data_IF_659037018246
#
_entry.id   IF_659037018246
#
_cell.length_a   1.000
_cell.length_b   1.000
_cell.length_c   1.000
_cell.angle_alpha   90.00
_cell.angle_beta   90.00
_cell.angle_gamma   90.00
#
_symmetry.space_group_name_H-M   'P 1'
#
loop_
_entity.id
_entity.type
_entity.pdbx_description
1 polymer ?
#
# COMPACT_ATOMS: atom_id res chain seq x y z
N UNK A 1 0.37 23.93 -5.23
CA UNK A 1 1.67 24.47 -4.62
C UNK A 1 2.45 22.52 -4.07
N UNK A 2 3.58 22.51 -4.23
CA UNK A 2 3.75 21.33 -3.48
C UNK A 2 4.57 21.29 -1.96
N UNK A 3 4.26 20.53 -0.75
CA UNK A 3 4.56 20.85 0.40
C UNK A 3 5.96 20.09 0.14
N UNK A 4 7.13 20.85 1.63
CA UNK A 4 7.93 19.66 1.57
C UNK A 4 7.69 18.58 2.44
N UNK A 5 8.89 17.98 2.66
CA UNK A 5 8.51 16.79 3.69
C UNK A 5 8.96 17.26 5.31
N UNK A 6 7.91 17.41 5.88
CA UNK A 6 8.20 17.68 7.29
C UNK A 6 9.36 16.15 8.47
N UNK A 7 10.47 16.82 8.73
CA UNK A 7 11.32 16.03 9.46
C UNK A 7 10.72 15.86 10.82
N UNK A 8 11.05 15.02 11.73
CA UNK A 8 10.48 14.95 13.14
C UNK A 8 10.55 16.30 14.04
N UNK A 9 11.58 16.90 13.87
CA UNK A 9 11.49 18.17 14.47
C UNK A 9 10.88 19.41 14.19
N UNK A 10 10.97 19.50 13.06
CA UNK A 10 9.74 20.51 12.17
C UNK A 10 7.85 19.99 12.09
N UNK A 11 8.08 19.00 12.26
CA UNK A 11 6.69 18.52 12.14
C UNK A 11 5.68 18.63 13.55
N UNK A 12 3.94 19.37 13.18
CA UNK A 12 3.41 19.50 14.38
C UNK A 12 3.40 18.22 15.52
N UNK A 13 2.67 18.96 17.00
CA UNK A 13 2.61 17.56 17.35
C UNK A 13 2.35 16.58 17.42
N UNK A 14 1.28 17.12 17.31
CA UNK A 14 -0.11 15.83 16.46
C UNK A 14 0.59 14.67 15.79
N UNK A 15 1.34 15.30 14.44
CA UNK A 15 2.01 14.61 13.42
C UNK A 15 3.07 13.84 14.12
N UNK A 16 4.19 14.04 15.02
CA UNK A 16 5.24 13.63 16.06
C UNK A 16 4.73 12.85 16.67
N UNK A 17 3.57 12.33 17.34
CA UNK A 17 2.72 11.17 17.75
C UNK A 17 2.40 9.96 16.87
N UNK A 18 1.62 11.20 15.74
CA UNK A 18 1.97 9.75 14.59
C UNK A 18 3.30 9.21 13.92
N UNK A 19 4.00 9.75 14.31
CA UNK A 19 5.53 9.43 13.42
C UNK A 19 6.36 8.25 14.59
N UNK A 20 5.58 9.02 15.89
CA UNK A 20 6.40 7.78 17.10
C UNK A 20 5.23 6.59 16.96
N UNK A 21 4.17 6.58 16.68
CA UNK A 21 3.55 5.15 16.69
C UNK A 21 3.99 4.52 15.39
N UNK A 22 4.18 4.98 14.57
CA UNK A 22 4.77 4.29 12.85
C UNK A 22 5.80 3.36 13.53
N UNK A 23 7.11 4.20 13.88
CA UNK A 23 8.29 3.74 14.21
C UNK A 23 8.16 2.63 15.13
N UNK A 24 7.25 2.75 15.96
CA UNK A 24 7.20 1.67 17.42
C UNK A 24 6.52 0.58 16.58
N UNK A 25 5.47 0.99 16.14
CA UNK A 25 4.51 -0.42 15.62
C UNK A 25 5.68 -1.17 14.31
N UNK A 26 6.03 -0.09 13.36
CA UNK A 26 6.81 -0.96 12.45
C UNK A 26 8.44 -1.13 12.43
N UNK A 27 9.07 -0.78 13.59
CA UNK A 27 10.27 -0.95 14.05
C UNK A 27 11.55 -0.65 13.02
N UNK A 28 10.84 1.00 12.84
CA UNK A 28 11.75 1.62 11.86
C UNK A 28 12.94 2.52 12.43
N UNK A 29 13.81 3.11 12.38
CA UNK A 29 14.51 3.87 13.01
C UNK A 29 14.30 5.83 12.44
N UNK A 30 13.13 5.67 11.00
CA UNK A 30 12.38 7.00 11.01
C UNK A 30 11.13 6.60 9.86
N UNK A 31 10.35 6.86 9.38
CA UNK A 31 9.62 7.12 9.11
C UNK A 31 9.94 7.16 7.17
N UNK A 32 8.97 6.56 6.53
CA UNK A 32 9.46 6.83 4.90
C UNK A 32 8.53 8.70 4.02
N UNK A 33 9.17 9.15 3.15
CA UNK A 33 8.68 10.12 2.97
C UNK A 33 6.82 10.02 2.83
N UNK A 34 6.39 9.26 2.48
CA UNK A 34 5.04 9.43 2.66
C UNK A 34 4.33 10.01 3.55
N UNK A 35 4.78 9.41 4.67
CA UNK A 35 4.39 9.69 6.08
C UNK A 35 5.06 11.30 6.76
N UNK A 36 6.23 12.00 6.09
CA UNK A 36 6.71 12.97 6.27
C UNK A 36 5.95 14.28 5.23
N UNK A 37 5.36 13.88 4.15
CA UNK A 37 4.84 14.41 3.75
C UNK A 37 3.41 14.70 4.03
N UNK A 38 2.19 13.70 4.74
CA UNK A 38 1.60 13.68 5.25
C UNK A 38 1.53 14.38 6.95
N UNK A 39 2.76 14.54 7.36
CA UNK A 39 2.68 15.09 8.64
C UNK A 39 1.84 16.74 8.02
N UNK A 40 2.48 17.63 6.85
CA UNK A 40 1.85 18.70 6.49
C UNK A 40 0.32 19.04 7.24
N UNK A 41 -0.22 17.91 7.46
CA UNK A 41 -1.71 17.87 7.48
C UNK A 41 -2.30 16.68 8.79
N UNK A 42 -1.65 17.43 9.97
CA UNK A 42 -1.97 16.33 11.31
C UNK A 42 -2.81 15.14 11.38
N UNK A 43 -4.18 16.33 11.04
CA UNK A 43 -5.94 15.54 10.87
C UNK A 43 -5.31 14.36 9.96
N UNK A 44 -5.31 14.42 8.75
CA UNK A 44 -4.97 13.24 7.50
C UNK A 44 -4.03 12.43 8.00
N UNK A 45 -2.66 12.68 8.66
CA UNK A 45 -1.94 11.81 8.72
C UNK A 45 -2.62 11.05 9.70
N UNK A 46 -3.02 11.33 10.81
CA UNK A 46 -3.54 10.38 11.70
C UNK A 46 -4.56 9.64 11.09
N UNK A 47 -5.88 10.15 10.55
CA UNK A 47 -6.65 9.30 10.19
C UNK A 47 -6.39 7.91 9.24
N UNK A 48 -5.29 8.33 8.07
CA UNK A 48 -5.10 7.44 7.39
C UNK A 48 -4.12 6.45 8.16
N UNK A 49 -3.23 6.96 8.80
CA UNK A 49 -1.93 5.80 9.95
C UNK A 49 -3.16 4.71 10.60
N UNK A 50 -4.49 5.26 11.39
CA UNK A 50 -5.23 4.64 11.94
C UNK A 50 -6.02 3.30 10.94
N UNK A 51 -6.02 3.95 10.09
CA UNK A 51 -6.66 3.13 9.05
C UNK A 51 -5.58 2.09 7.90
N UNK A 52 -4.42 2.07 7.90
CA UNK A 52 -3.39 1.49 7.66
C UNK A 52 -2.78 0.71 8.62
N UNK A 53 -2.85 0.77 9.65
CA UNK A 53 -2.63 -0.32 10.92
C UNK A 53 -3.74 -1.03 11.10
N UNK A 54 -5.10 -0.90 11.02
CA UNK A 54 -5.73 -1.65 11.17
C UNK A 54 -5.54 -2.63 9.82
N UNK A 55 -5.84 -2.29 8.48
CA UNK A 55 -5.77 -2.99 7.47
C UNK A 55 -4.41 -3.38 7.01
N UNK A 56 -3.49 -3.26 7.74
CA UNK A 56 -2.53 -4.00 7.52
C UNK A 56 -2.08 -5.33 8.51
N UNK A 57 -2.40 -5.00 9.57
CA UNK A 57 -2.28 -5.97 10.78
C UNK A 57 -2.63 -7.08 10.57
N UNK A 58 -1.68 -8.42 10.77
CA UNK A 58 -2.33 -9.89 10.27
C UNK A 58 -3.78 -10.39 10.58
N UNK A 59 -4.07 -10.70 9.85
CA UNK A 59 -5.78 -11.58 10.63
C UNK A 59 -5.97 -12.79 9.65
N UNK A 60 -7.56 -12.75 9.20
CA UNK A 60 -8.04 -14.00 8.25
C UNK A 60 -6.49 -14.07 7.20
N UNK A 61 -5.67 -12.66 6.66
CA UNK A 61 -4.45 -12.83 5.71
C UNK A 61 -3.94 -12.83 6.52
N UNK A 62 -2.65 -13.02 6.30
CA UNK A 62 -0.94 -13.07 6.75
C UNK A 62 -0.64 -11.50 6.22
N UNK A 63 0.57 -10.56 6.67
CA UNK A 63 0.69 -9.80 6.09
C UNK A 63 1.52 -10.04 4.93
N UNK A 64 2.44 -11.22 4.59
CA UNK A 64 2.63 -10.96 3.36
C UNK A 64 1.87 -11.31 2.29
N UNK A 65 0.29 -11.29 2.21
CA UNK A 65 -0.10 -11.89 1.12
C UNK A 65 -1.07 -10.65 1.15
N UNK A 66 -1.44 -9.64 2.17
CA UNK A 66 -1.26 -8.35 2.07
C UNK A 66 -0.72 -7.34 1.41
N UNK A 67 0.17 -7.29 1.70
CA UNK A 67 1.66 -6.27 1.23
C UNK A 67 1.38 -7.30 -0.24
N UNK A 68 1.49 -8.37 -0.45
CA UNK A 68 1.19 -8.35 -2.26
C UNK A 68 0.15 -7.90 -2.84
N UNK A 69 -1.58 -7.77 -2.15
CA UNK A 69 -1.98 -7.54 -2.91
C UNK A 69 -2.21 -5.97 -3.36
N UNK A 70 -1.64 -5.35 -1.49
CA UNK A 70 -1.09 -3.44 -2.09
C UNK A 70 -0.11 -3.54 -3.20
N UNK A 71 0.82 -4.19 -3.46
CA UNK A 71 1.93 -4.18 -4.78
C UNK A 71 1.16 -4.44 -6.15
N UNK A 72 -0.07 -5.21 -5.75
CA UNK A 72 -0.60 -5.96 -7.35
C UNK A 72 -1.85 -4.20 -7.82
N UNK A 73 -2.26 -3.84 -6.84
CA UNK A 73 -2.89 -2.38 -6.99
C UNK A 73 -2.19 -1.21 -7.35
N UNK A 74 -1.09 -1.30 -6.71
CA UNK A 74 -0.23 -0.26 -6.66
C UNK A 74 0.51 -0.29 -8.15
N UNK A 75 0.99 -1.64 -8.88
CA UNK A 75 1.49 -1.54 -9.74
C UNK A 75 0.47 -1.38 -11.11
N UNK A 76 -1.12 -2.01 -10.92
CA UNK A 76 -2.46 -1.68 -11.74
C UNK A 76 -2.08 0.20 -11.91
N UNK A 77 -2.48 0.87 -10.36
CA UNK A 77 -2.49 2.08 -11.05
C UNK A 77 -1.11 2.86 -10.88
N UNK A 78 -0.09 2.20 -11.60
CA UNK A 78 1.33 2.96 -12.02
C UNK A 78 1.86 3.76 -11.02
N UNK A 79 1.69 3.72 -9.05
CA UNK A 79 2.06 3.99 -8.62
C UNK A 79 3.72 4.18 -8.37
N UNK A 80 4.72 4.75 -8.39
CA UNK A 80 5.97 4.14 -8.45
C UNK A 80 6.57 4.62 -7.54
N UNK A 81 5.96 5.03 -6.33
CA UNK A 81 6.41 5.28 -4.78
C UNK A 81 5.80 3.74 -4.26
N UNK A 82 4.68 3.89 -4.47
CA UNK A 82 3.75 2.79 -3.69
C UNK A 82 4.49 1.50 -4.29
N UNK A 83 4.89 1.27 -5.51
CA UNK A 83 5.41 0.06 -6.05
C UNK A 83 6.52 -0.20 -5.30
N UNK A 84 7.57 0.72 -4.82
CA UNK A 84 8.59 0.94 -4.68
C UNK A 84 8.72 0.62 -2.66
N UNK A 85 7.57 1.48 -2.20
CA UNK A 85 7.61 1.04 -0.87
C UNK A 85 7.17 -0.55 -0.71
N UNK A 86 5.74 -1.28 -1.12
CA UNK A 86 5.18 -2.05 -0.74
C UNK A 86 5.91 -3.51 -1.69
N UNK A 87 6.75 -3.13 -2.45
CA UNK A 87 7.90 -4.18 -2.47
C UNK A 87 8.82 -4.18 -1.71
N UNK A 88 9.48 -3.46 -1.09
CA UNK A 88 10.21 -3.36 0.31
C UNK A 88 9.33 -4.38 1.36
N UNK A 89 8.13 -3.78 1.50
CA UNK A 89 7.48 -4.51 2.89
C UNK A 89 7.27 -5.81 2.29
N UNK A 90 6.47 -6.06 1.14
CA UNK A 90 6.27 -7.65 1.13
C UNK A 90 7.59 -8.44 0.61
N UNK A 91 8.98 -7.89 0.44
CA UNK A 91 10.38 -9.03 0.88
C UNK A 91 10.10 -9.52 2.02
N UNK A 92 9.94 -7.85 3.18
CA UNK A 92 10.68 -8.12 4.19
C UNK A 92 9.38 -9.07 4.72
N UNK A 93 8.00 -8.93 4.36
CA UNK A 93 7.11 -10.24 4.95
C UNK A 93 7.44 -11.85 4.28
N UNK A 94 8.32 -11.68 3.54
CA UNK A 94 8.91 -13.17 3.36
C UNK A 94 8.33 -13.52 1.71
N UNK A 95 8.24 -12.33 1.05
CA UNK A 95 7.93 -12.70 -0.81
C UNK A 95 9.45 -13.11 -1.14
N UNK A 96 9.54 -14.02 -2.41
CA UNK A 96 10.58 -14.24 -3.08
C UNK A 96 10.72 -13.51 -4.05
N UNK A 97 11.90 -13.92 -5.14
CA UNK A 97 11.95 -13.10 -6.52
C UNK A 97 11.18 -13.90 -7.52
N UNK A 98 10.91 -15.35 -7.00
CA UNK A 98 9.81 -16.25 -7.79
C UNK A 98 8.36 -16.01 -7.44
N UNK A 99 8.25 -15.45 -6.54
CA UNK A 99 6.51 -15.15 -6.27
C UNK A 99 6.79 -13.41 -6.24
N UNK A 100 7.51 -12.57 -6.72
CA UNK A 100 7.47 -11.65 -7.33
C UNK A 100 7.20 -11.46 -8.81
N UNK A 101 8.15 -11.99 -9.70
CA UNK A 101 7.66 -12.65 -10.78
C UNK A 101 6.82 -13.07 -10.68
N UNK A 102 5.71 -14.11 -10.66
CA UNK A 102 4.29 -14.64 -10.56
C UNK A 102 3.50 -13.46 -10.30
N UNK A 103 3.72 -12.82 -9.37
CA UNK A 103 2.76 -11.67 -8.82
C UNK A 103 2.82 -10.70 -10.46
N UNK A 104 4.10 -10.34 -10.56
CA UNK A 104 3.70 -9.16 -11.53
C UNK A 104 3.09 -10.29 -12.88
N UNK A 105 3.28 -11.60 -13.37
CA UNK A 105 2.56 -12.22 -14.54
C UNK A 105 0.55 -12.12 -14.00
N UNK A 106 0.25 -12.29 -13.14
CA UNK A 106 -1.07 -12.26 -12.13
C UNK A 106 -1.85 -10.91 -12.47
N UNK A 107 -0.95 -9.96 -12.04
CA UNK A 107 -1.12 -8.48 -12.36
C UNK A 107 -1.50 -8.24 -13.57
N UNK A 108 -0.37 -8.75 -15.03
CA UNK A 108 -0.23 -8.53 -16.15
C UNK A 108 -1.92 -8.96 -16.71
N UNK A 109 -2.00 -10.37 -16.26
CA UNK A 109 -3.04 -10.98 -17.07
C UNK A 109 -4.72 -10.66 -16.62
N UNK A 110 -4.78 -10.00 -15.59
CA UNK A 110 -6.21 -9.38 -14.59
C UNK A 110 -5.67 -7.98 -15.39
N UNK A 111 -5.16 -7.24 -15.70
CA UNK A 111 -5.45 -6.04 -16.38
C UNK A 111 -5.63 -6.32 -17.69
N UNK A 112 -4.97 -7.06 -18.28
CA UNK A 112 -5.20 -7.25 -19.54
C UNK A 112 -6.92 -8.00 -20.04
N UNK A 113 -7.17 -8.67 -19.26
CA UNK A 113 -8.31 -9.81 -19.03
C UNK A 113 -9.90 -8.62 -18.87
N UNK A 114 -9.49 -7.69 -18.18
CA UNK A 114 -10.41 -6.51 -17.13
C UNK A 114 -10.97 -6.14 -18.20
N UNK A 115 -10.18 -5.28 -19.34
CA UNK A 115 -10.23 -4.28 -20.06
C UNK A 115 -10.71 -5.37 -21.12
N UNK A 116 -10.96 -6.24 -22.25
CA UNK A 116 -11.94 -7.10 -23.04
C UNK A 116 -12.70 -7.09 -22.09
N UNK A 117 -13.03 -7.93 -21.40
CA UNK A 117 -14.25 -7.75 -20.71
C UNK A 117 -15.41 -6.84 -20.36
N UNK A 118 -14.70 -5.69 -20.32
CA UNK A 118 -15.01 -4.46 -19.86
C UNK A 118 -15.78 -3.77 -21.64
N UNK A 119 -14.83 -3.93 -22.52
CA UNK A 119 -14.90 -3.62 -23.51
C UNK A 119 -16.18 -4.30 -24.78
N UNK A 120 -16.42 -5.64 -24.04
CA UNK A 120 -17.07 -6.33 -24.99
C UNK A 120 -18.08 -6.16 -23.98
N UNK A 121 -18.45 -5.69 -22.89
CA UNK A 121 -19.44 -5.58 -21.86
C UNK A 121 -19.96 -7.34 -21.56
N UNK A 122 -19.55 -8.03 -21.11
CA UNK A 122 -19.57 -9.37 -21.05
C UNK A 122 -20.36 -9.46 -19.81
N UNK A 123 -21.86 -9.88 -19.92
CA UNK A 123 -22.73 -10.40 -19.06
C UNK A 123 -22.19 -11.02 -17.79
N UNK A 124 -22.53 -11.13 -16.75
CA UNK A 124 -22.32 -12.40 -15.59
C UNK A 124 -22.58 -13.29 -15.24
N UNK A 125 -22.37 -14.13 -15.81
CA UNK A 125 -22.54 -15.32 -16.03
C UNK A 125 -23.46 -16.07 -14.69
N UNK A 126 -24.42 -16.60 -15.21
CA UNK A 126 -25.76 -17.53 -14.18
C UNK A 126 -24.84 -18.30 -12.98
N UNK A 127 -23.71 -18.85 -13.72
CA UNK A 127 -22.85 -19.89 -12.30
C UNK A 127 -22.28 -18.80 -11.31
N UNK A 128 -22.18 -17.57 -11.71
CA UNK A 128 -21.43 -16.64 -11.04
C UNK A 128 -22.58 -15.90 -10.21
N UNK A 129 -24.25 -15.92 -10.23
CA UNK A 129 -24.98 -15.56 -9.65
C UNK A 129 -25.67 -14.40 -10.67
N UNK A 130 -25.31 -14.14 -11.66
CA UNK A 130 -25.87 -12.98 -12.56
C UNK A 130 -27.38 -13.53 -13.02
#
# INVERSE_FOLDING_TARGET
MKPEPLSYDTAPPASQAVIDDIKQTRKVEDVNDFWKYLANDPVTMKRTWESVKEVMQPGALDVLTKEMLYLAVSITNSCTYCIASHSAAAAKAGMSKEMFGELVAVVGMANETNRLVTAYRVPVDKAFGG
#
